data_IF_365703047068
#
_entry.id   IF_365703047068
#
_cell.length_a   1.000
_cell.length_b   1.000
_cell.length_c   1.000
_cell.angle_alpha   90.00
_cell.angle_beta   90.00
_cell.angle_gamma   90.00
#
_symmetry.space_group_name_H-M   'P 1'
#
loop_
_entity.id
_entity.type
_entity.pdbx_description
1 polymer ?
#
# COMPACT_ATOMS: atom_id res chain seq x y z
N UNK A 1 17.36 12.19 31.91
CA UNK A 1 17.01 13.04 30.82
C UNK A 1 16.75 12.58 29.62
N UNK A 2 15.82 11.96 29.29
CA UNK A 2 15.14 11.45 27.94
C UNK A 2 13.91 10.59 28.00
N UNK A 3 13.24 10.83 29.09
CA UNK A 3 11.82 9.84 29.38
C UNK A 3 10.75 10.14 28.69
N UNK A 4 10.83 11.67 27.81
CA UNK A 4 9.83 12.09 26.85
C UNK A 4 10.03 10.97 25.95
N UNK A 5 10.86 10.47 25.41
CA UNK A 5 10.96 9.92 23.80
C UNK A 5 10.70 8.28 24.21
N UNK A 6 10.38 7.83 25.57
CA UNK A 6 10.36 6.28 25.66
C UNK A 6 9.00 5.57 25.39
N UNK A 7 7.66 6.78 25.12
CA UNK A 7 6.71 5.97 25.67
C UNK A 7 5.79 6.01 23.95
N UNK A 8 6.78 6.04 22.89
CA UNK A 8 6.42 6.24 21.30
C UNK A 8 7.18 5.71 20.51
N UNK A 9 7.36 5.46 19.07
CA UNK A 9 7.68 5.74 17.98
C UNK A 9 7.87 6.93 17.10
N UNK A 10 8.49 8.01 16.37
CA UNK A 10 7.90 8.71 15.74
C UNK A 10 8.55 9.56 14.99
N UNK A 11 8.39 10.77 14.25
CA UNK A 11 9.67 11.24 13.17
C UNK A 11 11.29 11.80 14.23
N UNK A 12 11.22 12.33 15.09
CA UNK A 12 12.26 12.69 16.03
C UNK A 12 13.37 11.33 16.28
N UNK A 13 12.75 9.96 16.23
CA UNK A 13 13.62 8.80 16.11
C UNK A 13 13.65 8.42 14.93
N UNK A 14 13.22 8.36 13.92
CA UNK A 14 13.14 7.96 12.52
C UNK A 14 14.52 9.00 11.83
N UNK A 15 14.54 10.35 11.92
CA UNK A 15 15.52 11.35 11.32
C UNK A 15 16.84 10.66 12.69
N UNK A 16 16.49 10.21 13.84
CA UNK A 16 18.16 10.15 14.41
C UNK A 16 18.41 8.42 13.63
N UNK A 17 17.30 7.99 13.54
CA UNK A 17 17.92 6.43 12.27
C UNK A 17 18.74 7.01 11.29
N UNK A 18 17.80 7.81 10.55
CA UNK A 18 18.18 7.99 9.22
C UNK A 18 20.09 8.32 9.38
N UNK A 19 19.94 9.36 9.85
CA UNK A 19 21.25 10.00 10.12
C UNK A 19 22.07 8.75 10.90
N UNK A 20 21.81 8.33 11.58
CA UNK A 20 23.08 7.09 12.77
C UNK A 20 23.40 6.16 10.93
N UNK A 21 22.66 5.50 10.21
CA UNK A 21 22.97 4.51 9.72
C UNK A 21 23.28 4.63 8.27
N UNK A 22 22.86 5.79 8.11
CA UNK A 22 23.37 6.78 6.56
C UNK A 22 22.42 5.33 5.53
N UNK A 23 23.08 5.56 4.14
CA UNK A 23 22.56 5.33 3.16
C UNK A 23 22.85 3.37 3.06
N UNK A 24 23.91 2.65 3.44
CA UNK A 24 24.08 1.63 3.79
C UNK A 24 23.82 0.84 5.08
N UNK A 25 23.48 1.75 6.30
CA UNK A 25 22.47 0.72 7.18
C UNK A 25 21.27 0.87 7.06
N UNK A 26 20.71 1.62 6.20
CA UNK A 26 19.24 1.36 5.44
C UNK A 26 19.08 0.53 4.81
N UNK A 27 19.94 0.91 3.46
CA UNK A 27 19.89 -0.38 2.65
C UNK A 27 19.80 -1.73 3.26
N UNK A 28 20.75 -1.95 4.82
CA UNK A 28 20.75 -3.61 5.08
C UNK A 28 19.31 -3.83 5.88
N UNK A 29 19.07 -2.98 6.80
CA UNK A 29 17.76 -3.06 7.42
C UNK A 29 16.83 -2.97 6.25
N UNK A 30 16.53 -2.27 5.04
CA UNK A 30 15.48 -2.54 4.53
C UNK A 30 15.43 -4.30 3.36
N UNK A 31 16.61 -4.64 3.63
CA UNK A 31 16.76 -5.78 2.92
C UNK A 31 16.64 -7.24 4.07
N UNK A 32 16.73 -6.76 5.21
CA UNK A 32 16.63 -8.22 6.56
C UNK A 32 15.18 -7.65 6.31
N UNK A 33 14.72 -6.93 6.69
CA UNK A 33 12.86 -6.57 6.22
C UNK A 33 12.56 -7.06 5.70
N UNK A 34 12.42 -7.03 4.52
CA UNK A 34 12.13 -7.99 2.64
C UNK A 34 12.13 -9.53 3.76
N UNK A 35 13.53 -9.85 4.27
CA UNK A 35 13.60 -10.93 4.46
C UNK A 35 12.49 -12.08 5.54
N UNK A 36 12.45 -11.16 6.69
CA UNK A 36 11.31 -11.05 7.64
C UNK A 36 9.58 -11.48 6.97
N UNK A 37 9.73 -10.04 5.94
CA UNK A 37 7.82 -10.04 5.40
C UNK A 37 8.45 -11.09 4.45
N UNK A 38 9.31 -11.83 3.86
CA UNK A 38 9.32 -12.97 3.23
C UNK A 38 8.76 -14.00 4.16
N UNK A 39 9.45 -14.13 5.13
CA UNK A 39 9.54 -15.36 6.06
C UNK A 39 7.62 -15.32 6.28
N UNK A 40 7.18 -14.39 6.94
CA UNK A 40 5.71 -14.28 7.21
C UNK A 40 4.87 -14.29 6.24
N UNK A 41 4.88 -14.04 5.22
CA UNK A 41 4.28 -14.33 3.92
C UNK A 41 4.33 -15.65 3.82
N UNK A 42 5.27 -16.31 3.49
CA UNK A 42 5.29 -18.02 2.91
C UNK A 42 4.97 -18.82 4.08
N UNK A 43 5.66 -18.72 5.75
CA UNK A 43 5.43 -19.34 6.97
C UNK A 43 3.69 -18.93 7.00
N UNK A 44 3.73 -18.62 8.26
CA UNK A 44 2.49 -18.45 9.22
C UNK A 44 1.28 -17.93 8.09
N UNK A 45 1.34 -16.77 7.73
CA UNK A 45 0.18 -16.14 6.82
C UNK A 45 -0.13 -16.72 6.15
N UNK A 46 0.43 -17.48 5.29
CA UNK A 46 0.67 -18.77 4.04
C UNK A 46 -0.25 -20.12 4.82
N UNK A 47 0.15 -20.56 5.83
CA UNK A 47 -0.61 -21.74 6.36
C UNK A 47 -1.57 -21.28 7.45
N UNK A 48 -2.27 -20.16 8.05
CA UNK A 48 -3.07 -19.87 8.52
C UNK A 48 -4.15 -19.28 7.22
N UNK A 49 -3.66 -19.00 5.66
CA UNK A 49 -4.59 -18.74 4.88
C UNK A 49 -5.11 -19.86 3.87
N UNK A 50 -4.53 -20.93 3.95
CA UNK A 50 -4.78 -22.21 3.53
C UNK A 50 -5.89 -23.24 4.20
N UNK A 51 -5.45 -22.84 6.11
CA UNK A 51 -6.62 -23.22 6.90
C UNK A 51 -7.75 -22.21 6.80
N UNK A 52 -7.53 -21.32 7.03
CA UNK A 52 -9.26 -20.35 6.94
C UNK A 52 -9.83 -20.43 5.71
N UNK A 53 -9.07 -20.62 4.73
CA UNK A 53 -9.92 -20.70 3.28
C UNK A 53 -10.17 -21.97 2.97
N UNK A 54 -9.80 -23.27 3.76
CA UNK A 54 -10.72 -24.24 3.88
C UNK A 54 -12.00 -24.26 4.90
N UNK A 55 -11.99 -23.26 5.58
CA UNK A 55 -12.85 -23.18 6.61
C UNK A 55 -14.04 -22.19 6.28
N UNK A 56 -13.42 -21.70 5.04
CA UNK A 56 -14.54 -20.72 4.37
C UNK A 56 -15.74 -21.19 3.47
N UNK A 57 -17.09 -20.29 3.87
CA UNK A 57 -17.84 -20.66 2.90
C UNK A 57 -17.70 -20.82 1.70
N UNK A 58 -18.22 -22.08 0.95
CA UNK A 58 -17.76 -22.25 -0.55
C UNK A 58 -18.56 -20.94 -1.54
N UNK A 59 -19.55 -20.49 -1.00
CA UNK A 59 -20.31 -19.50 -1.39
C UNK A 59 -21.15 -18.79 -0.62
N UNK A 60 -20.44 -17.60 -0.40
CA UNK A 60 -21.24 -16.43 0.27
C UNK A 60 -21.62 -14.80 -0.49
N UNK A 61 -23.22 -15.01 -0.52
CA UNK A 61 -23.47 -14.56 -1.41
C UNK A 61 -24.17 -13.07 -0.92
N UNK A 62 -24.15 -11.69 -1.64
CA UNK A 62 -24.55 -10.46 -0.77
C UNK A 62 -25.97 -10.56 -1.07
N UNK A 63 -26.94 -10.92 0.17
CA UNK A 63 -28.62 -10.69 0.31
C UNK A 63 -29.10 -9.59 0.07
N UNK A 64 -30.19 -9.49 -0.56
CA UNK A 64 -30.69 -8.05 -1.00
C UNK A 64 -30.91 -7.08 -0.10
N UNK A 65 -31.35 -5.89 -0.68
CA UNK A 65 -32.01 -5.34 0.78
C UNK A 65 -33.18 -5.34 1.21
N UNK A 66 -33.49 -6.32 0.58
CA UNK A 66 -35.56 -6.74 1.36
C UNK A 66 -35.43 -7.51 2.01
N UNK A 67 -33.78 -8.29 2.81
CA UNK A 67 -33.98 -9.09 3.66
C UNK A 67 -33.60 -8.17 5.13
N UNK A 68 -33.36 -6.38 5.04
CA UNK A 68 -32.69 -5.71 5.93
C UNK A 68 -31.64 -6.01 6.38
N UNK A 69 -31.01 -5.28 7.16
CA UNK A 69 -30.08 -4.65 7.99
C UNK A 69 -29.35 -6.16 8.97
N UNK A 70 -30.76 -6.16 10.20
CA UNK A 70 -30.64 -7.21 10.52
C UNK A 70 -30.32 -8.85 10.56
N UNK A 71 -31.06 -8.94 9.30
CA UNK A 71 -31.08 -10.33 8.13
C UNK A 71 -29.74 -10.24 7.69
N UNK A 72 -29.19 -9.32 7.04
CA UNK A 72 -28.55 -9.65 6.17
C UNK A 72 -26.55 -9.86 7.51
N UNK A 73 -26.89 -8.99 8.93
CA UNK A 73 -25.70 -9.32 9.73
C UNK A 73 -26.16 -10.48 10.35
N UNK A 74 -26.94 -11.18 10.22
CA UNK A 74 -27.38 -12.26 10.96
C UNK A 74 -27.16 -13.68 9.95
N UNK A 75 -27.37 -13.52 8.51
CA UNK A 75 -26.63 -14.20 7.57
C UNK A 75 -24.95 -14.44 7.67
N UNK A 76 -24.75 -13.40 7.39
CA UNK A 76 -23.14 -13.11 7.39
C UNK A 76 -22.61 -13.83 9.01
N UNK A 77 -23.12 -13.47 10.16
CA UNK A 77 -22.64 -13.84 11.44
C UNK A 77 -22.68 -15.87 10.96
N UNK A 78 -23.64 -16.32 10.46
CA UNK A 78 -23.81 -17.59 10.39
C UNK A 78 -22.81 -18.18 9.23
N UNK A 79 -22.56 -17.76 8.16
CA UNK A 79 -21.43 -17.86 7.01
C UNK A 79 -20.50 -17.95 7.34
N UNK A 80 -20.05 -16.89 8.84
CA UNK A 80 -18.78 -16.53 8.90
C UNK A 80 -18.46 -17.39 10.44
N UNK A 81 -19.34 -18.27 10.88
CA UNK A 81 -18.82 -18.60 12.68
C UNK A 81 -17.97 -19.61 12.00
N UNK A 82 -17.52 -19.96 11.56
CA UNK A 82 -15.72 -20.95 11.72
C UNK A 82 -14.63 -19.86 11.73
N UNK A 83 -14.70 -18.87 11.17
CA UNK A 83 -13.97 -18.28 11.02
C UNK A 83 -14.13 -17.06 12.27
N UNK A 84 -14.95 -16.45 13.21
CA UNK A 84 -15.38 -15.55 14.18
C UNK A 84 -14.79 -16.88 15.15
N UNK A 85 -15.51 -17.94 15.48
CA UNK A 85 -14.48 -18.89 16.45
C UNK A 85 -13.62 -19.14 16.07
N UNK A 86 -12.33 -19.34 15.07
CA UNK A 86 -11.14 -19.31 14.92
C UNK A 86 -10.31 -18.90 16.35
N UNK A 87 -9.91 -19.68 17.15
CA UNK A 87 -9.26 -18.94 18.23
C UNK A 87 -7.69 -18.64 17.74
N UNK A 88 -7.34 -18.74 17.10
CA UNK A 88 -5.64 -18.55 16.65
C UNK A 88 -5.73 -17.36 15.96
N UNK A 89 -6.98 -16.53 15.60
CA UNK A 89 -7.48 -15.48 14.56
C UNK A 89 -6.56 -14.44 15.12
N UNK A 90 -7.36 -13.89 16.55
CA UNK A 90 -6.77 -12.51 17.44
C UNK A 90 -5.35 -12.61 17.59
N UNK A 91 -4.65 -14.42 18.29
CA UNK A 91 -3.91 -14.26 19.36
C UNK A 91 -2.53 -14.06 18.12
N UNK A 92 -2.44 -15.25 17.05
CA UNK A 92 -1.62 -15.53 16.37
C UNK A 92 -1.49 -14.63 14.52
N UNK A 93 -2.71 -15.17 13.99
CA UNK A 93 -2.59 -14.52 12.90
C UNK A 93 -2.67 -13.00 12.65
N UNK A 94 -3.48 -11.99 13.70
CA UNK A 94 -3.88 -10.68 13.51
C UNK A 94 -1.99 -10.22 13.76
N UNK A 95 -1.64 -10.78 14.36
CA UNK A 95 -0.36 -10.32 15.41
C UNK A 95 0.93 -10.56 14.14
N UNK A 96 0.96 -11.69 13.11
CA UNK A 96 1.72 -12.00 12.17
C UNK A 96 1.18 -10.74 11.21
N UNK A 97 0.49 -10.50 10.42
CA UNK A 97 0.11 -9.17 9.96
C UNK A 97 0.11 -7.81 10.43
N UNK A 98 -0.10 -8.00 11.67
CA UNK A 98 0.85 -6.36 12.65
C UNK A 98 2.20 -5.79 12.40
N UNK A 99 3.23 -7.41 12.75
CA UNK A 99 4.05 -7.51 12.59
C UNK A 99 5.18 -6.97 10.72
N UNK A 100 4.04 -7.87 10.01
CA UNK A 100 3.74 -7.65 7.89
C UNK A 100 4.00 -5.86 8.24
N UNK A 101 2.89 -5.29 8.60
CA UNK A 101 2.24 -4.05 8.79
C UNK A 101 3.40 -2.99 8.86
N UNK A 102 3.81 -2.90 10.30
CA UNK A 102 5.26 -2.14 10.83
C UNK A 102 5.97 -2.16 10.34
N UNK A 103 6.38 -3.71 9.71
CA UNK A 103 7.49 -3.84 8.88
C UNK A 103 7.01 -2.88 7.57
N UNK A 104 6.53 -2.80 6.36
CA UNK A 104 6.12 -2.22 5.49
C UNK A 104 5.75 -0.69 5.86
N UNK A 105 5.33 -0.19 7.14
CA UNK A 105 4.98 1.49 7.50
C UNK A 105 6.49 1.60 8.03
N UNK A 106 7.44 1.07 8.93
CA UNK A 106 9.15 1.46 8.93
C UNK A 106 9.66 1.91 7.58
N UNK A 107 9.69 0.97 6.63
CA UNK A 107 9.87 0.83 5.22
C UNK A 107 9.42 2.81 4.55
N UNK A 108 8.04 2.45 4.58
CA UNK A 108 7.71 4.39 4.26
C UNK A 108 8.08 5.47 4.50
N UNK A 109 8.20 4.99 6.29
CA UNK A 109 8.62 6.37 7.30
C UNK A 109 9.79 6.79 6.81
N UNK A 110 10.83 5.76 6.99
CA UNK A 110 12.22 5.83 7.11
C UNK A 110 13.00 6.35 5.64
N UNK A 111 12.15 6.25 4.43
CA UNK A 111 12.37 6.71 3.11
C UNK A 111 12.01 8.51 3.29
N UNK A 112 10.77 8.74 4.00
CA UNK A 112 10.05 9.81 3.76
C UNK A 112 11.04 10.68 5.06
N UNK A 113 11.49 9.86 5.92
CA UNK A 113 12.66 11.28 6.71
C UNK A 113 14.17 10.55 6.02
N UNK A 114 14.37 10.29 5.38
CA UNK A 114 15.35 10.08 4.42
C UNK A 114 15.37 11.37 3.50
N UNK A 115 14.36 10.96 3.03
CA UNK A 115 14.00 11.85 1.89
C UNK A 115 13.71 13.86 2.47
N UNK A 116 13.52 13.56 3.93
CA UNK A 116 13.56 14.92 4.72
C UNK A 116 14.95 15.48 4.65
N UNK A 117 15.61 14.47 4.87
CA UNK A 117 17.36 15.04 5.13
C UNK A 117 17.91 15.35 3.92
N UNK A 118 18.21 14.27 3.07
CA UNK A 118 18.54 14.76 1.72
C UNK A 118 18.07 16.24 0.98
N UNK A 119 16.63 16.84 0.87
CA UNK A 119 16.35 18.23 0.47
C UNK A 119 17.09 19.08 1.61
N UNK A 120 17.13 19.19 2.88
CA UNK A 120 18.15 19.71 3.62
C UNK A 120 19.54 20.17 3.27
N UNK A 121 20.48 18.67 3.02
CA UNK A 121 21.39 19.07 2.56
C UNK A 121 21.70 19.78 1.10
N UNK A 122 20.61 19.27 0.19
CA UNK A 122 20.38 19.91 -1.68
C UNK A 122 20.10 21.07 -1.10
N UNK A 123 19.63 21.72 0.47
CA UNK A 123 18.99 22.91 0.37
C UNK A 123 20.51 24.19 1.07
N UNK A 124 21.52 23.26 1.52
CA UNK A 124 22.73 23.76 1.96
C UNK A 124 23.86 23.63 0.80
N UNK A 125 23.56 22.94 0.22
CA UNK A 125 24.54 22.72 -1.18
C UNK A 125 24.31 23.50 -1.98
N UNK A 126 22.99 24.09 -2.37
CA UNK A 126 22.23 24.58 -3.30
C UNK A 126 23.38 26.43 -3.51
N UNK A 127 23.63 26.64 -3.06
CA UNK A 127 24.78 28.38 -3.20
C UNK A 127 26.01 28.07 -3.70
N UNK A 128 26.45 26.68 -3.49
CA UNK A 128 27.82 25.77 -3.99
C UNK A 128 28.25 25.31 -5.15
N UNK A 129 26.51 24.77 -5.75
CA UNK A 129 26.51 23.87 -6.42
C UNK A 129 25.76 25.26 -7.82
N UNK A 130 25.38 26.45 -7.51
CA UNK A 130 25.20 27.28 -8.42
C UNK A 130 23.44 27.44 -8.71
N UNK A 131 22.48 26.21 -7.73
CA UNK A 131 21.70 26.61 -7.56
C UNK A 131 20.93 27.89 -7.07
N UNK A 132 20.38 28.58 -7.50
CA UNK A 132 19.67 29.87 -6.92
C UNK A 132 17.83 29.74 -7.33
N UNK A 133 17.18 30.33 -5.99
CA UNK A 133 15.61 30.05 -6.22
C UNK A 133 15.50 31.42 -7.36
N UNK A 134 14.02 31.21 -7.42
CA UNK A 134 13.25 32.42 -8.47
C UNK A 134 13.57 33.65 -8.03
N UNK A 135 14.03 34.19 -8.73
CA UNK A 135 13.82 36.17 -8.44
C UNK A 135 12.97 37.08 -8.71
N UNK A 136 12.54 37.72 -7.55
CA UNK A 136 11.23 38.56 -7.88
C UNK A 136 11.68 39.16 -8.88
N UNK A 137 10.60 39.36 -9.75
CA UNK A 137 11.03 40.50 -10.64
C UNK A 137 9.40 41.45 -10.62
N UNK A 138 9.93 43.04 -10.60
CA UNK A 138 9.08 44.07 -10.56
C UNK A 138 8.84 44.09 -12.14
N UNK A 139 7.45 44.85 -12.26
CA UNK A 139 6.89 45.19 -13.27
C UNK A 139 7.67 45.91 -14.80
N UNK A 140 7.79 45.24 -16.06
CA UNK A 140 9.03 45.87 -16.68
C UNK A 140 10.45 44.60 -16.98
N UNK A 141 10.77 44.07 -15.80
CA UNK A 141 11.85 43.47 -15.66
C UNK A 141 11.85 41.97 -16.13
N UNK A 142 12.74 41.55 -16.49
CA UNK A 142 12.93 39.99 -17.23
C UNK A 142 14.21 39.27 -16.37
N UNK A 143 13.13 38.74 -15.84
CA UNK A 143 13.86 37.13 -15.08
C UNK A 143 15.02 36.63 -15.26
N UNK A 144 15.38 36.31 -16.56
CA UNK A 144 16.53 35.97 -16.76
C UNK A 144 17.75 36.70 -16.72
N UNK A 145 17.39 38.09 -17.19
CA UNK A 145 18.62 39.11 -16.78
C UNK A 145 18.94 39.35 -15.28
N UNK A 146 18.13 39.18 -14.28
CA UNK A 146 17.74 38.83 -13.27
C UNK A 146 18.54 37.74 -12.56
N UNK A 147 18.06 36.96 -12.86
CA UNK A 147 18.84 34.93 -12.69
C UNK A 147 20.63 35.74 -12.90
N UNK A 148 21.04 35.86 -14.33
CA UNK A 148 22.25 36.08 -14.97
C UNK A 148 23.00 36.88 -13.81
N UNK A 149 22.59 38.38 -13.32
CA UNK A 149 23.02 39.00 -12.20
C UNK A 149 23.36 38.30 -11.00
N UNK A 150 22.66 37.51 -10.55
CA UNK A 150 22.29 36.48 -9.44
C UNK A 150 23.82 35.49 -9.34
N UNK A 151 23.46 35.13 -10.77
CA UNK A 151 24.84 33.93 -10.91
C UNK A 151 25.79 34.70 -11.00
N UNK A 152 26.34 35.88 -11.22
CA UNK A 152 27.72 36.75 -11.38
C UNK A 152 27.88 37.07 -9.91
N UNK A 153 26.76 37.36 -8.89
CA UNK A 153 27.04 37.80 -7.87
C UNK A 153 27.40 36.53 -7.22
N UNK A 154 27.27 35.45 -7.50
CA UNK A 154 27.34 34.47 -6.39
C UNK A 154 27.97 33.18 -6.50
N UNK A 155 28.72 33.45 -8.07
CA UNK A 155 29.92 32.82 -8.75
C UNK A 155 30.88 32.18 -7.91
N UNK A 156 31.75 33.92 -7.23
CA UNK A 156 32.99 33.23 -5.61
C UNK A 156 32.26 31.85 -4.99
N UNK A 157 31.20 31.79 -4.79
CA UNK A 157 30.57 30.27 -3.87
C UNK A 157 31.16 29.14 -4.16
N UNK A 158 30.73 29.45 -6.02
CA UNK A 158 30.69 27.83 -6.84
C UNK A 158 32.00 27.19 -6.67
N UNK A 159 31.95 26.19 -6.00
CA UNK A 159 33.21 25.39 -5.10
C UNK A 159 33.50 24.88 -6.23
N UNK A 160 33.06 23.85 -7.09
CA UNK A 160 34.16 23.25 -8.45
C UNK A 160 34.77 24.13 -9.71
N UNK A 161 34.25 25.22 -9.57
CA UNK A 161 34.92 26.36 -10.69
C UNK A 161 35.96 26.83 -10.17
N UNK A 162 36.26 27.16 -8.74
CA UNK A 162 36.98 27.62 -8.24
C UNK A 162 38.05 26.83 -7.78
N UNK A 163 37.56 25.40 -7.64
CA UNK A 163 38.69 24.78 -7.19
C UNK A 163 39.20 24.23 -8.82
N UNK A 164 38.82 23.94 -10.19
CA UNK A 164 39.33 23.99 -11.54
C UNK A 164 40.34 25.23 -11.21
N UNK A 165 40.15 26.23 -11.13
CA UNK A 165 40.82 27.44 -11.82
C UNK A 165 42.08 27.56 -10.63
N UNK A 166 42.37 27.14 -9.43
CA UNK A 166 42.85 27.55 -8.78
C UNK A 166 43.85 26.50 -8.17
N UNK A 167 42.85 25.49 -7.68
CA UNK A 167 43.73 24.10 -7.29
C UNK A 167 44.60 23.30 -8.23
N UNK A 168 44.90 22.16 -7.66
CA UNK A 168 45.76 21.01 -8.20
C UNK A 168 44.89 20.14 -9.36
N UNK A 169 45.10 19.46 -9.95
CA UNK A 169 44.64 18.42 -10.60
C UNK A 169 43.68 17.53 -9.86
N UNK A 170 44.63 16.93 -8.65
CA UNK A 170 43.93 16.10 -7.86
C UNK A 170 42.58 16.58 -6.96
N UNK A 171 42.96 17.90 -6.28
CA UNK A 171 41.79 18.67 -5.95
C UNK A 171 40.38 18.74 -7.06
N UNK A 172 40.64 19.35 -8.18
CA UNK A 172 39.73 19.37 -9.21
C UNK A 172 38.88 18.10 -9.30
N UNK A 173 39.68 16.74 -9.72
CA UNK A 173 39.43 15.32 -9.60
C UNK A 173 38.43 15.41 -8.59
N UNK A 174 38.69 15.27 -7.17
CA UNK A 174 37.97 15.09 -5.49
C UNK A 174 36.43 16.13 -5.66
N UNK A 175 37.11 17.41 -5.98
CA UNK A 175 35.75 17.99 -5.91
C UNK A 175 34.98 18.26 -6.99
N UNK A 176 34.91 17.42 -8.19
CA UNK A 176 34.35 17.01 -9.14
C UNK A 176 33.25 15.41 -8.25
N UNK A 177 33.88 15.14 -8.19
CA UNK A 177 33.80 13.26 -7.16
C UNK A 177 32.02 13.81 -6.24
N UNK A 178 32.60 14.43 -5.60
CA UNK A 178 32.42 15.32 -4.04
C UNK A 178 31.13 16.19 -4.27
N UNK A 179 31.06 17.03 -5.88
CA UNK A 179 29.59 17.72 -5.88
C UNK A 179 28.90 16.48 -6.37
N UNK A 180 29.17 16.23 -7.10
CA UNK A 180 28.24 14.38 -7.77
C UNK A 180 27.30 13.95 -6.76
N UNK A 181 28.26 13.62 -5.93
CA UNK A 181 27.67 12.63 -4.56
C UNK A 181 26.75 13.77 -3.54
N UNK A 182 26.82 15.28 -3.75
CA UNK A 182 25.96 16.10 -3.10
C UNK A 182 24.78 16.09 -3.55
N UNK A 183 24.92 16.50 -4.94
CA UNK A 183 23.66 16.18 -5.77
C UNK A 183 22.55 15.08 -6.28
N UNK A 184 23.68 14.32 -6.71
CA UNK A 184 22.75 12.40 -6.78
C UNK A 184 21.86 12.45 -5.38
N UNK A 185 20.96 12.74 -4.88
CA UNK A 185 20.21 12.10 -3.95
C UNK A 185 19.12 11.23 -4.35
N UNK A 186 18.54 10.27 -3.23
CA UNK A 186 17.34 9.11 -3.76
C UNK A 186 15.76 10.47 -4.32
N UNK A 187 15.55 11.55 -2.98
CA UNK A 187 14.66 12.11 -3.52
C UNK A 187 14.60 13.31 -4.71
N UNK A 188 15.46 12.72 -5.77
CA UNK A 188 15.53 13.53 -7.04
C UNK A 188 14.75 13.02 -8.06
N UNK A 189 14.24 11.52 -7.64
CA UNK A 189 13.40 10.83 -8.82
C UNK A 189 13.45 9.45 -8.23
N UNK A 190 14.00 8.92 -7.22
CA UNK A 190 13.64 7.47 -6.77
C UNK A 190 12.96 7.03 -5.76
N UNK A 191 12.20 6.10 -5.75
CA UNK A 191 11.56 5.63 -4.54
C UNK A 191 12.27 4.00 -4.01
N UNK A 192 12.38 4.09 -2.78
CA UNK A 192 12.49 2.98 -2.11
C UNK A 192 11.61 1.90 -1.92
N UNK A 193 10.14 2.54 -1.50
CA UNK A 193 9.21 1.62 -1.00
C UNK A 193 8.48 1.07 -2.35
N UNK A 194 8.48 1.93 -3.51
CA UNK A 194 7.67 1.65 -4.79
C UNK A 194 8.74 -0.34 -4.86
N UNK A 195 9.89 0.18 -4.47
CA UNK A 195 10.66 -1.11 -5.10
C UNK A 195 10.44 -2.30 -3.93
N UNK A 196 10.11 -1.64 -2.69
CA UNK A 196 9.96 -3.17 -1.52
C UNK A 196 8.44 -3.67 -2.00
N UNK A 197 7.62 -2.99 -2.40
CA UNK A 197 6.35 -3.30 -2.75
C UNK A 197 5.73 -4.41 -4.01
N UNK A 198 7.08 -4.08 -5.16
CA UNK A 198 6.99 -5.05 -6.15
C UNK A 198 7.81 -6.09 -5.75
N UNK A 199 8.96 -6.08 -5.38
CA UNK A 199 9.08 -7.51 -4.63
C UNK A 199 8.46 -8.15 -3.62
N UNK A 200 7.91 -7.71 -2.36
CA UNK A 200 6.98 -8.06 -2.04
C UNK A 200 5.66 -8.87 -2.76
N UNK A 201 5.35 -8.35 -4.15
CA UNK A 201 4.54 -9.12 -5.21
C UNK A 201 4.61 -10.01 -5.52
N UNK A 202 6.26 -10.58 -5.83
CA UNK A 202 6.95 -11.37 -6.10
C UNK A 202 6.54 -12.68 -5.02
N UNK A 203 6.59 -12.47 -3.59
CA UNK A 203 6.41 -13.48 -2.91
C UNK A 203 4.62 -14.10 -2.80
N UNK A 204 3.87 -13.52 -3.40
CA UNK A 204 2.31 -13.75 -3.37
C UNK A 204 1.97 -14.48 -4.91
N UNK A 205 2.91 -15.49 -5.45
CA UNK A 205 2.90 -16.00 -6.52
C UNK A 205 1.83 -17.30 -6.51
N UNK A 206 1.84 -18.31 -5.52
CA UNK A 206 1.13 -19.16 -5.06
C UNK A 206 -0.27 -19.09 -5.58
N UNK A 207 -0.79 -19.60 -5.98
CA UNK A 207 -2.64 -19.43 -6.60
C UNK A 207 -3.34 -19.83 -5.80
N UNK A 208 -2.80 -19.91 -4.32
CA UNK A 208 -3.85 -19.86 -3.03
C UNK A 208 -4.15 -18.39 -3.19
N UNK A 209 -3.71 -17.25 -3.25
CA UNK A 209 -3.95 -15.79 -3.16
C UNK A 209 -4.71 -15.47 -4.34
N UNK A 210 -4.68 -16.17 -5.19
CA UNK A 210 -5.27 -15.72 -6.80
C UNK A 210 -6.88 -16.72 -6.70
N UNK A 211 -6.56 -17.88 -5.74
CA UNK A 211 -8.64 -18.99 -6.27
C UNK A 211 -8.31 -19.39 -7.67
N UNK A 212 -9.68 -20.13 -7.40
CA UNK A 212 -9.64 -20.69 -9.34
C UNK A 212 -10.44 -19.71 -10.05
N UNK A 213 -10.04 -20.00 -11.64
CA UNK A 213 -10.69 -19.46 -12.24
C UNK A 213 -12.23 -18.98 -12.18
N UNK A 214 -12.79 -18.04 -12.75
CA UNK A 214 -14.08 -17.33 -12.75
C UNK A 214 -14.99 -18.34 -13.68
N UNK A 215 -15.95 -18.83 -13.34
CA UNK A 215 -16.58 -19.69 -13.93
C UNK A 215 -17.87 -18.78 -14.94
N UNK A 216 -18.19 -17.64 -14.78
CA UNK A 216 -18.62 -16.46 -15.78
C UNK A 216 -17.40 -16.20 -16.51
N UNK A 217 -16.03 -16.36 -16.63
CA UNK A 217 -15.14 -15.92 -17.56
C UNK A 217 -14.58 -14.89 -17.21
N UNK A 218 -15.24 -13.71 -16.38
CA UNK A 218 -14.81 -12.52 -15.82
C UNK A 218 -14.53 -12.24 -14.53
N UNK A 219 -14.99 -12.64 -13.32
CA UNK A 219 -14.73 -12.54 -12.05
C UNK A 219 -15.44 -13.41 -11.25
N UNK A 220 -14.83 -13.76 -10.18
CA UNK A 220 -15.38 -14.74 -8.65
C UNK A 220 -16.56 -13.28 -8.67
N UNK A 221 -17.61 -13.93 -7.75
CA UNK A 221 -18.77 -13.34 -7.17
C UNK A 221 -19.32 -13.34 -5.74
N UNK A 222 -19.50 -15.24 -5.89
CA UNK A 222 -20.20 -15.64 -4.75
C UNK A 222 -18.99 -16.02 -4.32
N UNK A 223 -18.32 -16.58 -4.50
CA UNK A 223 -17.32 -17.68 -4.77
C UNK A 223 -16.41 -17.16 -3.63
N UNK A 224 -15.61 -17.96 -2.26
CA UNK A 224 -14.84 -17.40 -1.45
C UNK A 224 -13.44 -17.42 -1.93
N UNK A 225 -13.13 -17.69 -2.66
CA UNK A 225 -11.63 -18.25 -3.29
C UNK A 225 -10.59 -17.21 -3.32
N UNK A 226 -10.58 -16.02 -3.21
CA UNK A 226 -9.66 -15.48 -3.57
C UNK A 226 -9.55 -14.48 -2.07
N UNK A 227 -8.04 -14.01 -1.82
CA UNK A 227 -7.51 -13.63 -0.42
C UNK A 227 -8.60 -12.54 0.09
N UNK A 228 -8.81 -11.66 -0.76
CA UNK A 228 -9.86 -10.44 -0.70
C UNK A 228 -11.16 -10.88 0.09
N UNK A 229 -12.02 -11.81 0.12
CA UNK A 229 -12.73 -12.59 0.17
C UNK A 229 -12.65 -13.33 1.73
N UNK A 230 -11.11 -13.79 2.43
CA UNK A 230 -10.84 -14.16 3.52
C UNK A 230 -10.32 -12.84 4.38
N UNK A 231 -10.08 -11.72 3.75
CA UNK A 231 -9.49 -10.24 4.37
C UNK A 231 -11.29 -9.95 4.81
N UNK A 232 -12.60 -9.88 3.85
CA UNK A 232 -13.92 -9.66 4.16
C UNK A 232 -14.25 -9.93 5.46
N UNK A 233 -13.73 -11.68 5.60
CA UNK A 233 -14.04 -12.59 7.05
C UNK A 233 -13.32 -11.95 8.27
N UNK A 234 -12.16 -11.78 8.10
CA UNK A 234 -11.40 -11.28 9.42
C UNK A 234 -11.93 -10.05 9.28
N UNK A 235 -11.87 -9.11 8.61
CA UNK A 235 -12.89 -7.75 8.73
C UNK A 235 -13.98 -7.43 9.35
N UNK A 236 -14.96 -8.71 8.82
CA UNK A 236 -16.12 -9.25 9.85
C UNK A 236 -15.47 -9.26 11.65
N UNK A 237 -14.73 -9.90 11.78
CA UNK A 237 -14.30 -10.41 13.11
C UNK A 237 -13.75 -9.08 13.31
N UNK A 238 -12.79 -8.24 12.81
CA UNK A 238 -12.02 -6.95 13.66
C UNK A 238 -13.59 -5.96 13.89
N UNK A 239 -14.72 -5.83 12.94
CA UNK A 239 -15.68 -4.99 13.12
C UNK A 239 -16.14 -5.16 14.68
N UNK A 240 -16.68 -6.25 15.12
CA UNK A 240 -17.38 -7.02 15.86
C UNK A 240 -17.12 -6.10 16.91
N UNK A 241 -18.19 -5.52 17.74
CA UNK A 241 -18.13 -4.77 18.91
C UNK A 241 -17.54 -5.48 19.83
N UNK A 242 -16.66 -5.30 20.90
CA UNK A 242 -16.26 -5.65 22.13
C UNK A 242 -17.08 -4.97 23.20
N UNK A 243 -17.43 -5.66 24.23
CA UNK A 243 -17.55 -5.11 25.96
C UNK A 243 -16.70 -3.99 26.17
N UNK A 244 -17.01 -3.41 27.05
CA UNK A 244 -16.05 -1.51 27.64
C UNK A 244 -15.40 -2.46 28.25
N UNK A 245 -14.81 -3.56 28.76
CA UNK A 245 -13.55 -4.18 29.59
C UNK A 245 -12.70 -4.51 28.85
N UNK A 246 -12.80 -4.58 27.84
CA UNK A 246 -12.05 -5.72 26.54
C UNK A 246 -11.59 -4.89 25.84
N UNK A 247 -10.08 -5.25 24.85
CA UNK A 247 -9.51 -4.38 24.22
C UNK A 247 -9.89 -4.96 22.98
N UNK A 248 -10.12 -3.53 22.01
CA UNK A 248 -10.18 -3.45 20.83
C UNK A 248 -9.06 -4.40 19.65
N UNK A 249 -9.09 -4.75 18.48
CA UNK A 249 -7.94 -4.75 17.82
C UNK A 249 -7.05 -3.83 17.45
N UNK A 250 -7.93 -2.26 17.25
CA UNK A 250 -7.43 -1.21 16.99
C UNK A 250 -6.32 -0.77 18.04
N UNK A 251 -6.79 -1.04 19.63
CA UNK A 251 -5.68 -0.95 20.63
C UNK A 251 -4.56 -1.74 20.95
N UNK A 252 -4.70 -2.98 20.49
CA UNK A 252 -3.86 -4.67 20.54
C UNK A 252 -2.69 -4.57 19.45
N UNK A 253 -2.93 -4.00 18.21
CA UNK A 253 -2.68 -4.19 17.11
C UNK A 253 -2.34 -3.15 16.06
N UNK A 254 -2.58 -1.58 16.27
CA UNK A 254 -2.85 -0.56 15.50
C UNK A 254 -3.09 -0.76 13.92
N UNK A 255 -3.08 0.20 13.39
CA UNK A 255 -3.35 0.24 11.69
C UNK A 255 -2.23 -0.53 10.89
N UNK A 256 -0.84 -1.79 11.66
CA UNK A 256 -0.19 -2.07 10.97
C UNK A 256 -0.79 -3.40 10.56
N UNK A 257 -1.85 -4.14 11.26
CA UNK A 257 -2.87 -5.25 10.62
C UNK A 257 -3.59 -5.00 9.31
N UNK A 258 -4.07 -3.57 9.42
CA UNK A 258 -4.65 -3.23 8.22
C UNK A 258 -4.06 -2.46 6.99
N UNK A 259 -2.34 -1.98 7.61
CA UNK A 259 -1.42 -2.11 6.46
C UNK A 259 -1.41 -3.20 5.49
N UNK A 260 -0.88 -4.08 6.31
CA UNK A 260 -1.02 -5.57 6.06
C UNK A 260 -1.78 -5.89 4.68
N UNK A 261 -3.13 -6.58 5.09
CA UNK A 261 -4.06 -7.12 4.39
C UNK A 261 -4.81 -6.14 3.47
N UNK A 262 -4.24 -4.62 3.27
CA UNK A 262 -4.39 -3.89 2.53
C UNK A 262 -3.42 -3.52 1.11
N UNK A 263 -1.90 -4.13 2.01
CA UNK A 263 -1.02 -4.20 0.69
C UNK A 263 -1.08 -5.30 -0.01
N UNK A 264 -1.70 -6.28 0.59
CA UNK A 264 -1.78 -8.06 -0.36
C UNK A 264 -2.52 -7.66 -1.35
N UNK A 265 -4.00 -7.27 -0.72
CA UNK A 265 -4.77 -6.90 -1.51
C UNK A 265 -4.44 -5.84 -2.65
N UNK A 266 -3.75 -4.97 -2.49
CA UNK A 266 -3.34 -4.36 -3.78
C UNK A 266 -2.52 -4.87 -4.44
N UNK A 267 -1.68 -5.68 -3.68
CA UNK A 267 -0.35 -6.09 -5.28
C UNK A 267 -0.88 -7.61 -5.85
N UNK A 268 -2.17 -8.30 -5.03
CA UNK A 268 -3.12 -9.74 -5.74
C UNK A 268 -4.04 -8.70 -7.06
N UNK A 269 -3.80 -7.20 -7.01
CA UNK A 269 -5.14 -6.50 -7.97
C UNK A 269 -6.44 -6.99 -7.54
N UNK A 270 -6.28 -7.01 -6.74
CA UNK A 270 -8.37 -7.75 -5.79
C UNK A 270 -8.53 -6.36 -5.28
N UNK A 271 -8.19 -4.67 -5.17
CA UNK A 271 -8.80 -4.17 -4.21
C UNK A 271 -10.10 -3.89 -4.70
N UNK A 272 -10.70 -3.46 -6.13
CA UNK A 272 -11.83 -3.10 -6.84
C UNK A 272 -13.21 -4.37 -6.35
N UNK A 273 -12.57 -5.46 -6.44
CA UNK A 273 -13.76 -6.88 -6.18
C UNK A 273 -13.67 -6.52 -4.77
N UNK A 274 -12.91 -5.86 -4.13
CA UNK A 274 -12.99 -6.40 -2.30
C UNK A 274 -13.78 -4.83 -2.09
N UNK A 275 -13.56 -3.70 -2.17
CA UNK A 275 -14.69 -2.46 -2.12
C UNK A 275 -16.02 -2.87 -2.48
N UNK A 276 -16.32 -3.68 -3.79
CA UNK A 276 -17.63 -4.06 -4.50
C UNK A 276 -18.48 -5.43 -3.49
N UNK A 277 -16.94 -6.48 -2.77
CA UNK A 277 -17.74 -7.70 -2.37
C UNK A 277 -17.66 -7.93 -1.08
N UNK A 278 -17.11 -6.99 -0.17
CA UNK A 278 -17.04 -7.03 1.32
C UNK A 278 -17.77 -7.14 1.23
N UNK A 279 -18.22 -8.16 3.22
CA UNK A 279 -19.53 -8.38 3.66
C UNK A 279 -19.48 -6.89 4.50
N UNK A 280 -18.74 -6.30 5.20
CA UNK A 280 -18.87 -5.23 6.05
C UNK A 280 -19.81 -4.37 5.05
N UNK A 281 -19.18 -3.84 4.31
CA UNK A 281 -19.06 -2.81 2.89
C UNK A 281 -20.52 -3.03 2.93
N UNK A 282 -21.19 -4.11 2.69
CA UNK A 282 -22.64 -4.47 2.41
C UNK A 282 -23.78 -4.32 3.20
N UNK A 283 -23.27 -4.50 4.61
CA UNK A 283 -23.79 -4.49 6.11
C UNK A 283 -24.51 -2.91 5.87
N UNK A 284 -23.03 -1.89 5.50
CA UNK A 284 -23.54 -0.98 6.01
C UNK A 284 -24.03 -0.37 5.38
N UNK A 285 -23.69 -0.36 3.96
CA UNK A 285 -24.73 -0.39 2.65
C UNK A 285 -26.43 -0.22 3.17
N UNK A 286 -26.62 -1.47 3.55
CA UNK A 286 -28.28 -1.91 3.44
C UNK A 286 -28.51 -1.23 4.87
N UNK A 287 -27.62 -0.89 6.04
CA UNK A 287 -28.63 -0.30 7.07
C UNK A 287 -28.29 1.10 6.80
N UNK A 288 -28.03 1.90 6.11
CA UNK A 288 -27.87 2.84 5.74
C UNK A 288 -29.01 3.60 4.88
N UNK A 289 -29.45 2.25 4.58
CA UNK A 289 -30.73 2.15 3.55
C UNK A 289 -32.41 2.10 4.69
N UNK A 290 -32.05 1.04 5.31
CA UNK A 290 -33.27 0.96 5.87
C UNK A 290 -33.00 1.85 7.59
N UNK A 291 -32.10 2.19 8.29
CA UNK A 291 -31.67 2.75 9.13
C UNK A 291 -32.15 2.31 10.77
N UNK A 292 -32.47 0.64 10.60
CA UNK A 292 -32.72 -0.45 11.47
C UNK A 292 -31.79 -0.28 12.72
N UNK A 293 -31.68 -0.56 13.95
CA UNK A 293 -30.81 -0.43 15.00
C UNK A 293 -30.96 -1.71 16.10
N UNK A 294 -30.83 -2.82 15.64
CA UNK A 294 -31.06 -4.36 16.64
C UNK A 294 -29.97 -4.70 16.97
N UNK A 295 -30.23 -6.03 17.85
CA UNK A 295 -29.34 -6.44 18.53
C UNK A 295 -29.33 -7.95 17.86
N UNK A 296 -28.31 -8.69 16.89
CA UNK A 296 -28.47 -9.78 16.09
C UNK A 296 -27.20 -10.31 16.56
N UNK A 297 -27.58 -11.45 17.52
CA UNK A 297 -26.66 -12.54 17.98
C UNK A 297 -25.42 -11.64 18.91
N UNK A 298 -26.13 -10.65 19.85
CA UNK A 298 -25.42 -9.73 21.15
C UNK A 298 -24.86 -9.14 19.89
N UNK A 299 -24.38 -8.42 18.76
CA UNK A 299 -24.59 -7.69 17.94
C UNK A 299 -25.16 -6.67 17.94
N UNK A 300 -24.28 -5.41 18.46
CA UNK A 300 -25.57 -4.24 18.52
C UNK A 300 -25.09 -4.07 17.06
N UNK A 301 -26.29 -3.50 16.19
CA UNK A 301 -25.74 -3.53 14.86
C UNK A 301 -25.53 -2.22 14.61
N UNK A 302 -25.84 -0.89 15.12
CA UNK A 302 -25.46 0.58 14.98
C UNK A 302 -24.23 0.22 15.14
N UNK A 303 -24.02 -0.09 16.59
CA UNK A 303 -22.00 -0.04 16.74
C UNK A 303 -21.17 -0.56 15.90
N UNK A 304 -21.89 -2.09 14.90
CA UNK A 304 -20.84 -2.59 14.28
C UNK A 304 -20.95 -1.84 12.77
N UNK A 305 -21.78 -1.09 12.24
CA UNK A 305 -21.71 -0.39 11.51
C UNK A 305 -20.88 1.21 11.25
N UNK A 306 -20.48 1.83 12.93
CA UNK A 306 -19.88 2.68 12.93
C UNK A 306 -18.73 2.21 12.84
N UNK A 307 -18.48 0.81 13.18
CA UNK A 307 -16.99 0.61 13.51
C UNK A 307 -16.34 0.18 12.31
N UNK A 308 -17.33 -0.85 11.34
CA UNK A 308 -17.21 -0.65 9.71
C UNK A 308 -17.18 0.59 9.01
N UNK A 309 -17.82 1.64 9.52
CA UNK A 309 -17.60 2.81 8.51
C UNK A 309 -15.59 3.21 8.76
N UNK A 310 -15.25 3.05 9.77
CA UNK A 310 -14.18 3.72 10.37
C UNK A 310 -13.15 2.65 9.46
N UNK A 311 -12.86 1.58 9.99
CA UNK A 311 -12.52 0.77 9.21
C UNK A 311 -12.18 0.97 7.56
N UNK A 312 -13.61 1.15 6.69
CA UNK A 312 -13.54 1.36 5.50
C UNK A 312 -12.79 2.47 4.89
N UNK A 313 -13.05 4.16 6.01
CA UNK A 313 -12.26 5.36 6.09
C UNK A 313 -10.64 4.76 5.82
N UNK A 314 -10.17 4.02 6.87
CA UNK A 314 -8.36 3.66 7.38
C UNK A 314 -7.95 2.92 5.91
N UNK A 315 -9.27 1.71 5.36
CA UNK A 315 -8.75 1.06 4.02
C UNK A 315 -8.84 1.73 2.90
N UNK A 316 -9.54 2.94 2.61
CA UNK A 316 -9.71 3.66 1.56
C UNK A 316 -8.41 4.70 1.73
N UNK A 317 -7.81 5.07 2.92
CA UNK A 317 -6.66 5.77 2.67
C UNK A 317 -5.69 4.90 3.21
N UNK A 318 -5.28 3.78 3.28
CA UNK A 318 -3.89 2.99 3.01
C UNK A 318 -3.78 2.84 1.38
N UNK A 319 -5.56 2.00 1.05
CA UNK A 319 -5.37 1.98 -0.54
C UNK A 319 -4.71 3.31 -1.46
N UNK A 320 -5.51 4.41 -0.98
CA UNK A 320 -4.74 5.73 -1.74
C UNK A 320 -3.41 5.72 -1.69
N UNK A 321 -3.00 5.84 -0.53
CA UNK A 321 -1.55 5.63 -0.49
C UNK A 321 -0.74 4.27 -1.15
N UNK A 322 -1.10 3.48 -1.19
CA UNK A 322 -0.06 2.08 -1.75
C UNK A 322 -0.47 2.23 -2.99
N UNK A 323 -1.36 2.75 -3.70
CA UNK A 323 -1.63 3.20 -5.15
C UNK A 323 -1.07 4.39 -5.87
N UNK A 324 -0.64 5.62 -5.11
CA UNK A 324 0.51 6.22 -5.24
C UNK A 324 2.00 5.78 -5.97
N UNK A 325 2.25 5.04 -4.89
CA UNK A 325 3.25 4.46 -5.05
C UNK A 325 3.57 3.01 -6.03
N UNK A 326 2.30 2.37 -6.40
CA UNK A 326 2.63 1.56 -7.40
C UNK A 326 1.98 2.15 -8.87
N UNK A 327 1.74 3.29 -9.00
CA UNK A 327 1.53 4.28 -10.52
C UNK A 327 2.70 5.06 -10.67
N UNK A 328 4.02 4.80 -10.15
CA UNK A 328 4.94 5.75 -10.81
C UNK A 328 5.39 4.54 -11.34
N UNK A 329 5.56 3.30 -12.21
CA UNK A 329 5.81 2.73 -13.35
C UNK A 329 5.49 3.26 -14.12
N UNK A 330 6.51 3.40 -14.98
CA UNK A 330 6.32 4.80 -16.21
C UNK A 330 5.55 3.94 -17.21
N UNK A 331 4.47 4.65 -17.53
CA UNK A 331 3.25 5.02 -18.58
C UNK A 331 4.11 4.91 -19.77
N UNK A 332 5.05 5.01 -20.20
CA UNK A 332 5.85 5.01 -21.72
C UNK A 332 6.52 3.62 -21.60
N UNK A 333 6.94 2.53 -20.85
CA UNK A 333 7.18 1.53 -21.17
C UNK A 333 6.01 0.57 -20.51
N UNK A 334 4.63 0.45 -20.26
CA UNK A 334 3.90 -0.48 -20.16
C UNK A 334 3.07 -0.83 -21.45
N UNK A 335 3.82 -1.96 -22.07
CA UNK A 335 2.97 -2.77 -23.64
C UNK A 335 1.37 -2.00 -23.07
N UNK A 336 0.47 -0.96 -23.78
CA UNK A 336 -0.84 -1.17 -23.76
C UNK A 336 -1.34 -1.94 -22.79
N UNK A 337 -1.99 -1.71 -21.70
CA UNK A 337 -2.46 -2.60 -21.03
C UNK A 337 -3.24 -3.43 -21.69
N UNK A 338 -2.89 -4.94 -21.95
CA UNK A 338 -3.94 -5.92 -23.33
C UNK A 338 -4.81 -6.09 -22.69
N UNK A 339 -6.22 -5.11 -21.68
CA UNK A 339 -7.63 -5.33 -21.44
C UNK A 339 -8.41 -6.55 -21.74
N UNK A 340 -8.53 -7.39 -21.52
CA UNK A 340 -9.17 -8.55 -22.19
C UNK A 340 -10.79 -7.91 -22.23
N UNK A 341 -10.79 -8.25 -23.87
CA UNK A 341 -12.23 -7.78 -24.51
C UNK A 341 -12.87 -9.14 -24.57
N UNK A 342 -14.42 -8.59 -24.88
CA UNK A 342 -15.49 -10.08 -25.00
C UNK A 342 -16.06 -10.19 -26.19
N UNK A 343 -15.92 -11.10 -26.92
CA UNK A 343 -16.70 -11.16 -27.96
C UNK A 343 -17.74 -10.92 -27.63
N UNK A 344 -18.67 -10.16 -28.82
CA UNK A 344 -20.04 -10.12 -29.59
C UNK A 344 -20.90 -11.47 -29.41
N UNK A 345 -22.11 -11.26 -29.15
CA UNK A 345 -22.67 -12.38 -29.47
C UNK A 345 -22.66 -12.67 -31.26
N UNK A 346 -21.97 -14.01 -31.59
CA UNK A 346 -22.04 -14.50 -32.93
C UNK A 346 -23.26 -15.20 -33.03
N UNK A 347 -23.87 -14.62 -34.58
CA UNK A 347 -25.22 -15.05 -35.34
C UNK A 347 -24.43 -16.81 -35.49
N UNK A 348 -25.79 -17.88 -35.34
CA UNK A 348 -25.17 -19.01 -36.11
C UNK A 348 -24.89 -19.27 -37.31
N UNK A 349 -25.57 -18.18 -38.46
CA UNK A 349 -24.91 -18.61 -39.87
C UNK A 349 -23.52 -17.77 -39.78
N UNK A 350 -23.22 -17.18 -39.03
CA UNK A 350 -21.72 -16.91 -39.31
C UNK A 350 -20.50 -17.71 -38.63
N UNK A 351 -20.94 -18.26 -37.47
CA UNK A 351 -20.33 -19.27 -36.83
C UNK A 351 -19.97 -20.55 -37.47
N UNK A 352 -20.50 -20.86 -38.24
CA UNK A 352 -20.19 -22.10 -39.31
C UNK A 352 -19.24 -21.69 -39.96
N UNK A 353 -18.92 -20.82 -40.74
CA UNK A 353 -17.56 -19.95 -41.54
C UNK A 353 -16.34 -19.74 -40.89
N UNK A 354 -16.43 -19.55 -39.25
CA UNK A 354 -15.11 -19.27 -38.82
C UNK A 354 -14.27 -20.75 -38.84
N UNK A 355 -15.14 -21.75 -38.76
CA UNK A 355 -15.12 -23.39 -38.34
C UNK A 355 -14.05 -23.50 -39.49
N UNK A 356 -14.05 -22.96 -40.62
CA UNK A 356 -13.98 -23.41 -42.11
C UNK A 356 -12.26 -22.65 -42.19
N UNK A 357 -11.45 -21.66 -41.49
CA UNK A 357 -10.86 -20.82 -41.77
C UNK A 357 -9.49 -21.42 -41.03
N UNK A 358 -8.19 -22.35 -42.18
CA UNK A 358 -7.11 -22.78 -41.33
C UNK A 358 -6.20 -22.22 -40.55
N UNK A 359 -6.66 -21.14 -39.69
CA UNK A 359 -5.42 -20.67 -39.25
C UNK A 359 -4.89 -20.34 -38.06
N UNK A 360 -6.10 -21.40 -37.48
CA UNK A 360 -5.96 -21.26 -35.76
C UNK A 360 -5.57 -22.81 -35.17
N UNK A 361 -4.76 -23.14 -36.06
CA UNK A 361 -3.86 -24.59 -35.99
C UNK A 361 -1.87 -24.11 -35.87
N UNK A 362 -1.70 -23.52 -34.94
CA UNK A 362 -0.73 -23.19 -35.01
C UNK A 362 -0.18 -22.90 -33.12
#
# INVERSE_FOLDING_TARGET
>A
YNNHYASFLGPPHLRSIVRILGYQGIAVVMQELLEIIHSLIQGNIHQFTQTLLSAMPKHCKLPRYDYGSPGVLGYYHAQLNDIVQYPDARTELFHNFRELGNALLFCLLVEQSLTQEEVCDLLQAAPFQNILPRPYCKEGEKPETKQKRLEAKYAPLQIVANIERLGTAKQAMIAREGDLLTRERLCCGLSIFEVILTRIQTFLEEPIWHGSPPANGVMNVDECTEFHRLWSALQFVMCIPVGTNNFTVEQLFGEGLNWAGCCMIVLLAQQRRFEALDFCYHILRVQKVDGKDEVIKGIALKRMCDRIRRFQVLNSQIFAVLNKYLKTSDPDNLPVEHVRCFQPPIHQSLANQTYQRPDHLR
#
